data_IF_342171117381
#
_entry.id   IF_342171117381
#
_cell.length_a   1.000
_cell.length_b   1.000
_cell.length_c   1.000
_cell.angle_alpha   90.00
_cell.angle_beta   90.00
_cell.angle_gamma   90.00
#
_symmetry.space_group_name_H-M   'P 1'
#
loop_
_entity.id
_entity.type
_entity.pdbx_description
1 polymer ?
#
# COMPACT_ATOMS: atom_id res chain seq x y z
N UNK A 1 -20.94 41.40 -4.93
CA UNK A 1 -19.93 41.58 -5.35
C UNK A 1 -19.43 39.74 -5.11
N UNK A 2 -20.24 39.76 -3.43
CA UNK A 2 -20.21 38.17 -3.06
C UNK A 2 -21.13 37.21 -4.15
N UNK A 3 -22.04 37.66 -4.42
CA UNK A 3 -22.76 36.86 -5.32
C UNK A 3 -22.31 36.37 -6.72
N UNK A 4 -21.30 37.06 -6.97
CA UNK A 4 -20.70 36.74 -8.41
C UNK A 4 -19.26 36.36 -8.45
N UNK A 5 -18.71 35.79 -7.40
CA UNK A 5 -17.42 35.25 -7.05
C UNK A 5 -17.50 33.86 -6.36
N UNK A 6 -18.81 32.92 -6.39
CA UNK A 6 -18.51 31.44 -6.54
C UNK A 6 -19.22 30.91 -6.87
N UNK A 7 -20.08 31.76 -7.85
CA UNK A 7 -19.90 30.99 -9.55
C UNK A 7 -18.28 31.02 -9.88
N UNK A 8 -17.99 32.17 -10.06
CA UNK A 8 -16.74 32.25 -10.95
C UNK A 8 -15.71 31.01 -10.43
N UNK A 9 -15.21 30.77 -9.12
CA UNK A 9 -14.54 30.09 -8.31
C UNK A 9 -15.30 28.60 -8.51
N UNK A 10 -16.58 28.52 -9.00
CA UNK A 10 -17.16 26.75 -9.03
C UNK A 10 -16.40 26.77 -10.49
N UNK A 11 -17.08 27.71 -11.34
CA UNK A 11 -16.75 27.58 -12.74
C UNK A 11 -15.03 27.13 -12.98
N UNK A 12 -13.82 27.90 -12.27
CA UNK A 12 -12.70 27.44 -12.38
C UNK A 12 -12.38 25.92 -11.73
N UNK A 13 -13.26 25.86 -10.84
CA UNK A 13 -13.16 24.27 -10.32
C UNK A 13 -12.00 24.60 -9.08
N UNK A 14 -12.09 25.70 -8.23
CA UNK A 14 -11.56 26.31 -7.47
C UNK A 14 -12.19 26.35 -6.45
N UNK A 15 -12.04 25.25 -5.48
CA UNK A 15 -13.14 24.51 -4.68
C UNK A 15 -12.77 24.41 -3.02
N UNK A 16 -11.32 24.79 -3.04
CA UNK A 16 -10.70 25.35 -1.70
C UNK A 16 -11.15 26.47 -1.46
N UNK A 17 -10.99 27.45 -2.04
CA UNK A 17 -10.98 29.03 -2.45
C UNK A 17 -12.26 29.35 -2.12
N UNK A 18 -13.15 28.46 -2.85
CA UNK A 18 -14.72 28.48 -2.51
C UNK A 18 -15.00 27.93 -1.35
N UNK A 19 -14.61 27.16 -0.56
CA UNK A 19 -14.81 26.50 1.15
C UNK A 19 -14.49 27.55 2.01
N UNK A 20 -13.25 27.94 1.72
CA UNK A 20 -12.54 28.93 3.03
C UNK A 20 -12.65 30.73 2.85
N UNK A 21 -13.78 31.21 1.49
CA UNK A 21 -13.30 32.32 1.07
C UNK A 21 -14.16 33.31 2.25
N UNK A 22 -15.02 32.92 2.81
CA UNK A 22 -15.96 33.56 3.82
C UNK A 22 -14.88 33.66 5.03
N UNK A 23 -14.36 32.41 5.60
CA UNK A 23 -12.77 32.83 6.63
C UNK A 23 -12.04 33.62 6.66
N UNK A 24 -11.41 33.58 5.30
CA UNK A 24 -10.30 34.58 5.05
C UNK A 24 -10.91 35.79 4.54
N UNK A 25 -11.68 36.41 4.53
CA UNK A 25 -12.85 37.77 3.89
C UNK A 25 -12.44 38.07 5.58
N UNK A 26 -13.17 37.03 6.55
CA UNK A 26 -13.59 37.78 7.65
C UNK A 26 -12.13 37.72 8.67
N UNK A 27 -10.64 37.14 8.32
CA UNK A 27 -9.65 37.33 8.48
C UNK A 27 -8.86 38.45 8.43
N UNK A 28 -8.85 38.68 7.20
CA UNK A 28 -8.45 40.11 6.44
C UNK A 28 -9.19 41.08 6.98
N UNK A 29 -10.15 41.28 7.16
CA UNK A 29 -10.98 42.27 7.79
C UNK A 29 -10.41 42.54 9.31
N UNK A 30 -10.23 41.73 10.22
CA UNK A 30 -9.85 41.46 11.45
C UNK A 30 -8.62 41.67 11.58
N UNK A 31 -7.63 41.09 10.79
CA UNK A 31 -6.24 40.97 11.43
C UNK A 31 -5.46 41.99 10.14
N UNK A 32 -6.17 42.72 9.15
CA UNK A 32 -5.50 43.42 8.54
C UNK A 32 -4.51 43.29 7.73
N UNK A 33 -4.35 41.95 6.67
CA UNK A 33 -4.06 41.35 5.56
C UNK A 33 -3.99 42.43 4.47
N UNK A 34 -2.95 42.24 4.05
CA UNK A 34 -2.83 43.10 2.77
C UNK A 34 -3.57 42.49 1.35
N UNK A 35 -3.81 42.92 0.26
CA UNK A 35 -4.28 42.43 -0.72
C UNK A 35 -3.56 41.34 -1.07
N UNK A 36 -2.66 41.16 -1.37
CA UNK A 36 -1.43 39.92 -1.79
C UNK A 36 -1.45 39.30 -0.78
N UNK A 37 -1.43 39.22 0.87
CA UNK A 37 -1.49 37.92 1.55
C UNK A 37 -2.68 37.33 1.43
N UNK A 38 -4.07 38.19 1.76
CA UNK A 38 -5.26 37.71 1.80
C UNK A 38 -5.54 36.96 -0.05
N UNK A 39 -4.58 36.91 -0.70
CA UNK A 39 -4.69 36.74 -2.13
C UNK A 39 -4.14 35.23 -2.20
N UNK A 40 -3.03 35.41 -1.79
CA UNK A 40 -1.98 34.08 -1.27
C UNK A 40 -2.31 33.11 -0.55
N UNK A 41 -2.88 33.49 0.62
CA UNK A 41 -3.47 32.30 1.87
C UNK A 41 -4.58 31.87 0.85
N UNK A 42 -5.70 32.47 0.13
CA UNK A 42 -6.39 31.94 -0.69
C UNK A 42 -6.06 31.18 -1.74
N UNK A 43 -5.09 31.17 -2.35
CA UNK A 43 -4.06 30.25 -3.48
C UNK A 43 -3.70 29.21 -2.68
N UNK A 44 -3.00 29.42 -1.36
CA UNK A 44 -2.94 28.16 -0.60
C UNK A 44 -3.90 26.91 -0.35
N UNK A 45 -5.03 27.68 0.90
CA UNK A 45 -6.23 26.78 0.60
C UNK A 45 -6.84 26.02 -0.71
N UNK A 46 -6.58 26.76 -2.11
CA UNK A 46 -6.64 25.62 -2.52
C UNK A 46 -5.70 25.02 -3.40
N UNK A 47 -4.69 25.11 -3.19
CA UNK A 47 -3.35 23.96 -3.46
C UNK A 47 -3.37 22.66 -2.20
N UNK A 48 -3.81 23.01 -1.09
CA UNK A 48 -4.00 21.97 0.26
C UNK A 48 -4.79 21.37 -0.59
N UNK A 49 -5.66 21.56 -1.03
CA UNK A 49 -7.49 20.99 -1.01
C UNK A 49 -6.39 20.19 -1.88
N UNK A 50 -6.28 20.56 -3.37
CA UNK A 50 -6.09 19.52 -4.77
C UNK A 50 -4.47 18.91 -4.46
N UNK A 51 -3.98 19.26 -3.29
CA UNK A 51 -2.55 17.93 -2.54
C UNK A 51 -3.63 16.95 -2.21
N UNK A 52 -4.93 17.20 -1.12
CA UNK A 52 -5.10 16.16 -0.49
C UNK A 52 -6.32 15.43 -1.10
N UNK A 53 -6.66 15.95 -2.35
CA UNK A 53 -7.96 15.00 -2.80
C UNK A 53 -6.55 14.32 -3.90
N UNK A 54 -5.42 15.13 -4.27
CA UNK A 54 -4.45 13.59 -5.36
C UNK A 54 -4.02 12.79 -4.27
N UNK A 55 -3.57 12.92 -2.95
CA UNK A 55 -3.86 11.65 -2.29
C UNK A 55 -4.52 10.94 -1.96
N UNK A 56 -5.61 11.12 -1.31
CA UNK A 56 -6.72 10.80 -1.29
C UNK A 56 -7.00 9.61 -2.62
N UNK A 57 -7.01 10.38 -4.03
CA UNK A 57 -7.02 9.23 -5.11
C UNK A 57 -5.81 8.66 -5.50
N UNK A 58 -4.36 8.54 -5.53
CA UNK A 58 -3.59 7.68 -5.01
C UNK A 58 -4.00 6.83 -4.52
N UNK A 59 -4.20 6.80 -2.88
CA UNK A 59 -4.57 5.99 -2.14
C UNK A 59 -5.77 4.95 -2.71
N UNK A 60 -6.63 5.18 -3.07
CA UNK A 60 -7.98 4.55 -3.83
C UNK A 60 -7.13 3.92 -4.87
N UNK A 61 -6.89 4.46 -5.64
CA UNK A 61 -5.84 3.68 -6.99
C UNK A 61 -5.45 2.57 -6.59
N UNK A 62 -4.51 2.94 -5.05
CA UNK A 62 -3.61 1.76 -4.71
C UNK A 62 -4.16 0.76 -4.27
N UNK A 63 -5.06 0.52 -4.23
CA UNK A 63 -6.11 -0.78 -3.66
C UNK A 63 -5.04 -1.85 -2.85
N UNK A 64 -4.78 -0.90 -1.41
CA UNK A 64 -4.75 -1.88 -0.37
C UNK A 64 -5.31 -2.29 0.23
N UNK A 65 -4.97 -3.22 0.88
CA UNK A 65 -5.94 -4.11 1.48
C UNK A 65 -6.48 -3.90 3.04
N UNK A 66 -5.41 -2.87 3.68
CA UNK A 66 -5.99 -2.03 4.55
C UNK A 66 -4.70 -0.66 3.92
N UNK A 67 -5.41 0.65 4.69
CA UNK A 67 -4.62 1.56 4.77
C UNK A 67 -3.80 1.47 5.94
N UNK A 68 -2.57 1.29 6.37
CA UNK A 68 -1.37 1.03 7.59
C UNK A 68 -0.72 2.31 7.26
N UNK A 69 -0.15 2.88 8.62
CA UNK A 69 0.67 3.66 8.57
C UNK A 69 2.35 3.30 9.54
N UNK A 70 3.30 4.09 9.04
CA UNK A 70 4.56 3.18 9.75
C UNK A 70 4.24 3.70 11.43
N UNK A 71 3.41 4.63 11.64
CA UNK A 71 3.12 5.27 12.88
C UNK A 71 2.47 4.36 13.30
N UNK A 72 1.20 3.30 12.97
CA UNK A 72 1.05 2.41 13.57
C UNK A 72 1.48 0.99 13.70
N UNK A 73 2.88 1.26 13.62
CA UNK A 73 3.82 -0.40 13.35
C UNK A 73 4.24 -0.38 14.74
N UNK A 74 3.76 -1.62 15.74
CA UNK A 74 4.92 -1.57 16.78
C UNK A 74 6.54 -2.20 17.17
N UNK A 75 6.92 -1.34 16.60
CA UNK A 75 8.74 -1.71 16.52
C UNK A 75 9.32 -2.29 18.10
N UNK A 76 8.74 -2.21 18.98
CA UNK A 76 9.36 -2.76 20.00
C UNK A 76 8.56 -4.58 20.40
N UNK A 77 7.64 -4.64 19.56
CA UNK A 77 7.24 -6.25 19.46
C UNK A 77 8.28 -7.04 18.88
N UNK A 78 8.78 -6.13 17.43
CA UNK A 78 9.42 -6.86 16.71
C UNK A 78 10.73 -6.78 16.63
N UNK A 79 12.03 -6.64 17.70
CA UNK A 79 13.15 -5.67 17.90
C UNK A 79 14.43 -6.07 16.59
N UNK A 80 13.84 -7.31 15.82
CA UNK A 80 14.47 -7.65 14.64
C UNK A 80 14.56 -6.84 13.24
N UNK A 81 13.31 -6.23 13.34
CA UNK A 81 13.38 -4.90 12.52
C UNK A 81 13.78 -3.80 12.97
N UNK A 82 15.02 -3.19 11.85
CA UNK A 82 15.47 -1.90 12.45
C UNK A 82 14.89 -0.76 11.97
N UNK A 83 14.40 0.15 12.57
CA UNK A 83 13.19 1.16 12.34
C UNK A 83 14.33 2.03 11.41
N UNK A 84 15.40 2.18 11.57
CA UNK A 84 16.25 3.29 10.33
C UNK A 84 16.06 2.49 8.64
N UNK A 85 16.37 1.57 9.32
CA UNK A 85 16.09 0.47 7.52
C UNK A 85 14.53 0.50 6.82
N UNK A 86 13.44 0.75 7.79
CA UNK A 86 11.76 1.09 6.93
C UNK A 86 11.81 2.47 6.57
N UNK A 87 12.58 2.95 7.69
CA UNK A 87 12.58 4.57 7.09
C UNK A 87 13.31 5.18 6.13
N UNK A 88 14.44 4.46 5.77
CA UNK A 88 14.97 4.87 4.60
C UNK A 88 14.15 4.24 3.26
N UNK A 89 13.62 3.07 3.13
CA UNK A 89 12.54 2.44 2.27
C UNK A 89 11.49 3.97 2.27
N UNK A 90 10.81 4.24 2.90
CA UNK A 90 10.03 5.04 2.73
C UNK A 90 10.45 6.61 2.81
N UNK A 91 11.67 6.79 2.52
CA UNK A 91 12.26 7.64 1.79
C UNK A 91 11.95 7.87 0.08
N UNK A 92 11.87 6.36 -0.28
CA UNK A 92 11.32 6.26 -2.01
C UNK A 92 12.90 6.20 -2.42
N UNK A 93 13.89 6.02 -1.98
CA UNK A 93 15.42 6.33 -2.79
C UNK A 93 15.34 4.78 -3.69
N UNK A 94 14.76 3.59 -3.05
CA UNK A 94 15.07 2.37 -3.78
C UNK A 94 14.34 2.70 -4.79
N UNK A 95 12.88 3.12 -4.66
CA UNK A 95 12.22 3.51 -6.04
C UNK A 95 12.58 4.64 -7.60
N UNK A 96 13.35 5.29 -6.62
CA UNK A 96 14.24 6.16 -8.18
C UNK A 96 15.27 5.44 -8.80
N UNK A 97 15.91 4.31 -7.70
CA UNK A 97 17.00 3.85 -7.95
C UNK A 97 16.58 2.46 -9.20
N UNK A 98 15.22 2.57 -9.10
CA UNK A 98 14.46 0.94 -9.69
C UNK A 98 15.36 0.09 -9.36
N UNK A 99 14.72 -0.11 -8.12
CA UNK A 99 15.71 -1.44 -6.90
C UNK A 99 14.35 -2.21 -6.63
N UNK A 100 14.51 -3.40 -6.09
CA UNK A 100 13.48 -3.93 -5.66
C UNK A 100 13.44 -4.48 -4.33
N UNK A 101 12.74 -4.85 -3.99
CA UNK A 101 12.64 -5.34 -2.34
C UNK A 101 11.51 -6.39 -1.66
N UNK A 102 12.25 -7.55 -1.45
CA UNK A 102 11.56 -8.74 -0.93
C UNK A 102 11.68 -9.07 0.57
N UNK A 103 10.18 -8.81 1.01
CA UNK A 103 10.24 -8.91 2.17
C UNK A 103 10.04 -10.68 2.93
N UNK A 104 11.04 -11.26 3.53
CA UNK A 104 10.78 -13.17 3.52
C UNK A 104 10.75 -13.03 5.15
N UNK A 105 10.13 -14.11 5.52
CA UNK A 105 9.47 -14.51 7.04
C UNK A 105 8.50 -15.11 7.51
N UNK A 106 8.25 -15.75 8.65
CA UNK A 106 6.90 -16.66 8.48
C UNK A 106 5.57 -15.60 8.76
N UNK A 107 4.42 -16.20 8.78
CA UNK A 107 3.19 -15.47 8.60
C UNK A 107 2.87 -14.56 10.46
N UNK A 108 2.36 -13.15 10.31
CA UNK A 108 2.14 -12.74 10.69
C UNK A 108 3.66 -11.81 11.72
N UNK A 109 4.56 -11.66 11.17
CA UNK A 109 5.85 -11.01 11.90
C UNK A 109 5.62 -9.77 11.32
N UNK A 110 4.60 -8.87 10.48
CA UNK A 110 4.78 -7.42 10.08
C UNK A 110 4.58 -7.04 8.61
N UNK A 111 5.29 -8.15 7.62
CA UNK A 111 5.46 -7.81 6.07
C UNK A 111 4.39 -6.89 5.61
N UNK A 112 3.51 -7.69 5.57
CA UNK A 112 2.23 -6.82 4.69
C UNK A 112 1.70 -5.80 5.44
N UNK A 113 2.40 -5.44 6.59
CA UNK A 113 1.71 -3.90 7.50
C UNK A 113 2.67 -3.24 6.94
N UNK A 114 4.30 -3.52 6.83
CA UNK A 114 4.98 -2.57 6.53
C UNK A 114 5.39 -2.35 5.10
N UNK A 115 4.92 -3.68 3.60
CA UNK A 115 4.68 -2.85 2.64
C UNK A 115 3.79 -1.93 2.51
N UNK A 116 2.26 -1.95 2.80
CA UNK A 116 1.55 -0.69 2.92
C UNK A 116 1.71 0.42 3.19
N UNK A 117 2.45 0.60 4.80
CA UNK A 117 2.92 1.81 5.15
C UNK A 117 4.25 2.05 4.76
N UNK A 118 5.06 1.45 3.92
CA UNK A 118 5.75 1.91 3.33
C UNK A 118 5.27 2.67 1.61
N UNK A 119 4.41 1.85 1.41
CA UNK A 119 3.75 2.20 0.06
C UNK A 119 2.50 3.53 -0.04
N UNK A 120 1.79 3.93 1.44
CA UNK A 120 1.46 5.07 1.68
C UNK A 120 2.02 6.18 2.10
N UNK A 121 3.24 6.05 2.62
CA UNK A 121 4.89 7.11 2.64
C UNK A 121 4.90 7.80 1.58
N UNK A 122 5.14 6.56 0.79
CA UNK A 122 5.78 6.83 -1.22
C UNK A 122 4.37 7.72 -1.65
N UNK A 123 3.24 7.13 -1.46
CA UNK A 123 1.58 8.40 -2.03
C UNK A 123 2.07 9.69 -1.42
N UNK A 124 2.54 9.64 -0.55
CA UNK A 124 2.71 11.06 0.50
C UNK A 124 3.38 11.83 -0.17
N UNK A 125 4.37 10.86 -0.46
CA UNK A 125 5.72 11.98 -1.31
C UNK A 125 5.44 11.56 -2.90
N UNK A 126 4.71 11.73 -3.72
CA UNK A 126 3.94 11.92 -4.71
C UNK A 126 4.41 10.85 -5.65
N UNK A 127 4.23 9.68 -5.37
CA UNK A 127 4.22 8.38 -6.46
C UNK A 127 3.31 8.10 -6.43
N UNK A 128 3.21 6.77 -7.48
CA UNK A 128 1.74 6.09 -7.42
C UNK A 128 2.19 4.44 -7.54
N UNK A 129 1.42 4.08 -6.21
CA UNK A 129 1.80 2.49 -6.10
C UNK A 129 -0.02 1.84 -6.29
N UNK A 130 0.67 0.53 -6.37
CA UNK A 130 -0.16 -0.88 -6.74
C UNK A 130 -0.53 -1.60 -5.99
N UNK A 131 -1.03 -2.42 -4.80
CA UNK A 131 -1.02 -3.07 -3.89
C UNK A 131 -1.91 -4.38 -4.48
N UNK A 132 -1.63 -5.64 -4.59
CA UNK A 132 -2.75 -6.58 -4.75
C UNK A 132 -1.63 -7.98 -3.88
N UNK A 133 -2.13 -8.69 -3.67
CA UNK A 133 -1.68 -10.58 -3.00
C UNK A 133 -1.61 -11.04 -4.79
N UNK A 134 -0.67 -12.25 -4.25
CA UNK A 134 0.28 -12.78 -5.51
C UNK A 134 -1.16 -13.69 -6.47
N UNK A 135 -2.57 -13.77 -5.42
CA UNK A 135 -3.71 -14.72 -5.87
C UNK A 135 -4.36 -13.56 -6.37
N UNK A 136 -4.37 -12.55 -6.20
CA UNK A 136 -5.52 -11.79 -6.84
C UNK A 136 -4.78 -11.17 -8.31
N UNK A 137 -3.61 -11.07 -8.10
CA UNK A 137 -3.04 -10.14 -9.46
C UNK A 137 -3.39 -12.06 -10.60
N UNK A 138 -2.89 -13.31 -9.98
CA UNK A 138 -3.25 -14.36 -10.62
C UNK A 138 -5.00 -14.07 -11.39
N UNK A 139 -5.67 -14.21 -10.62
CA UNK A 139 -6.74 -14.35 -10.91
C UNK A 139 -7.29 -12.85 -12.01
N UNK A 140 -6.93 -12.33 -11.49
CA UNK A 140 -7.19 -10.93 -12.91
C UNK A 140 -6.44 -11.65 -13.98
N UNK A 141 -5.42 -11.89 -14.50
CA UNK A 141 -4.94 -12.15 -15.85
C UNK A 141 -5.13 -13.51 -16.08
N UNK A 142 -6.00 -14.50 -15.20
CA UNK A 142 -6.98 -15.46 -15.50
C UNK A 142 -7.86 -15.06 -15.81
N UNK A 143 -9.24 -14.17 -15.72
CA UNK A 143 -10.21 -13.39 -16.01
C UNK A 143 -10.03 -13.26 -16.86
N UNK A 144 -8.79 -12.29 -17.43
CA UNK A 144 -9.21 -11.32 -18.67
C UNK A 144 -8.28 -12.41 -20.04
N UNK A 145 -7.55 -13.42 -19.95
CA UNK A 145 -7.49 -14.16 -20.73
C UNK A 145 -9.03 -14.74 -21.66
N UNK A 146 -10.11 -15.06 -21.14
CA UNK A 146 -11.07 -15.27 -21.65
C UNK A 146 -11.56 -13.94 -22.21
N UNK A 147 -11.56 -12.39 -21.88
CA UNK A 147 -11.93 -11.68 -22.53
C UNK A 147 -11.43 -10.37 -23.45
N UNK A 148 -10.32 -11.37 -23.82
CA UNK A 148 -9.01 -10.25 -24.74
C UNK A 148 -8.70 -8.82 -24.26
N UNK A 149 -8.57 -8.97 -22.86
CA UNK A 149 -8.18 -7.49 -22.26
C UNK A 149 -6.98 -7.93 -21.96
N UNK A 150 -5.76 -8.24 -22.65
CA UNK A 150 -4.41 -8.83 -21.29
C UNK A 150 -3.34 -7.49 -21.16
N UNK A 151 -3.49 -6.35 -22.56
CA UNK A 151 -2.60 -5.30 -22.17
C UNK A 151 -3.29 -4.26 -20.94
N UNK A 152 -4.50 -4.38 -20.93
CA UNK A 152 -5.16 -3.38 -19.79
C UNK A 152 -5.19 -3.76 -18.50
N UNK A 153 -5.20 -4.99 -18.63
CA UNK A 153 -4.64 -5.24 -16.80
C UNK A 153 -3.36 -5.43 -16.74
N UNK A 154 -2.40 -5.96 -17.51
CA UNK A 154 -0.92 -5.39 -18.04
C UNK A 154 -0.30 -4.23 -17.39
N UNK A 155 -1.31 -2.93 -18.12
CA UNK A 155 -0.65 -1.60 -17.65
C UNK A 155 -0.77 -1.29 -16.27
N UNK A 156 -2.01 -1.91 -15.82
CA UNK A 156 -2.46 -1.65 -14.13
C UNK A 156 -1.19 -2.07 -13.65
N UNK A 157 -0.77 -3.28 -13.82
CA UNK A 157 0.70 -3.57 -13.46
C UNK A 157 2.05 -3.05 -13.54
N UNK A 158 1.89 -2.53 -14.57
CA UNK A 158 3.79 -1.77 -15.12
C UNK A 158 3.86 -0.95 -14.95
N UNK A 159 2.37 0.25 -15.32
CA UNK A 159 2.92 1.99 -14.90
C UNK A 159 3.02 2.48 -13.62
N UNK A 160 2.37 2.02 -12.40
CA UNK A 160 2.90 2.25 -10.85
C UNK A 160 4.23 2.63 -10.79
N UNK A 161 4.57 3.37 -9.89
CA UNK A 161 5.97 4.15 -9.61
C UNK A 161 6.66 2.87 -8.77
N UNK A 162 5.66 2.14 -8.08
CA UNK A 162 5.83 0.46 -7.26
C UNK A 162 5.16 -0.25 -6.93
N UNK A 163 5.03 -1.69 -7.55
CA UNK A 163 4.12 -2.44 -7.62
C UNK A 163 4.33 -3.36 -6.19
N UNK A 164 3.43 -3.84 -5.29
CA UNK A 164 3.37 -4.59 -4.53
C UNK A 164 2.61 -5.68 -4.58
N UNK A 165 3.26 -6.79 -4.22
CA UNK A 165 2.53 -8.13 -4.65
C UNK A 165 3.11 -8.79 -3.08
N UNK A 166 1.98 -8.88 -2.99
CA UNK A 166 2.09 -9.58 -1.02
C UNK A 166 1.27 -11.22 -0.64
N UNK A 167 1.78 -11.57 -0.16
CA UNK A 167 1.37 -13.07 0.48
C UNK A 167 1.70 -14.55 -0.82
N UNK A 168 3.04 -14.47 -0.75
CA UNK A 168 3.63 -15.63 -1.83
C UNK A 168 4.21 -16.72 -0.52
N UNK A 169 4.18 -17.78 -1.04
CA UNK A 169 4.35 -18.87 0.20
C UNK A 169 2.98 -19.40 1.15
N UNK A 170 1.93 -18.47 0.91
CA UNK A 170 0.60 -19.03 1.18
C UNK A 170 0.15 -20.27 0.88
N UNK A 171 -0.12 -20.75 -0.15
CA UNK A 171 -0.55 -21.81 -0.87
C UNK A 171 0.27 -21.94 -1.90
N UNK A 172 -0.54 -23.16 -2.37
CA UNK A 172 0.10 -23.45 -4.10
C UNK A 172 -0.47 -22.79 -4.81
N UNK A 173 -0.02 -22.04 -5.71
CA UNK A 173 -0.80 -21.02 -6.94
C UNK A 173 -1.13 -21.50 -7.90
N UNK A 174 -3.02 -21.33 -8.94
CA UNK A 174 -2.66 -22.16 -9.85
C UNK A 174 -2.06 -22.17 -10.67
N UNK A 175 -2.15 -23.01 -12.01
CA UNK A 175 -1.49 -23.18 -13.44
C UNK A 175 -1.03 -22.04 -14.13
N UNK A 176 -0.21 -22.03 -14.76
CA UNK A 176 0.02 -20.47 -15.23
C UNK A 176 0.40 -19.48 -14.75
N UNK A 177 0.11 -19.77 -13.64
CA UNK A 177 0.72 -18.46 -12.51
C UNK A 177 1.93 -17.74 -12.79
N UNK A 178 2.70 -18.83 -12.41
CA UNK A 178 4.59 -18.39 -13.11
C UNK A 178 4.74 -17.30 -14.29
N UNK A 179 3.96 -17.84 -15.63
CA UNK A 179 3.53 -17.07 -16.83
C UNK A 179 3.38 -15.82 -16.49
N UNK A 180 2.34 -15.40 -15.77
CA UNK A 180 2.05 -13.64 -15.59
C UNK A 180 2.51 -13.37 -14.33
N UNK A 181 3.37 -13.90 -13.36
CA UNK A 181 3.86 -13.34 -12.51
C UNK A 181 5.67 -12.90 -13.33
N UNK A 182 5.59 -13.77 -14.01
CA UNK A 182 7.08 -13.68 -15.06
C UNK A 182 6.97 -12.17 -15.77
N UNK A 183 5.97 -12.37 -16.72
CA UNK A 183 5.69 -11.32 -17.54
C UNK A 183 5.81 -9.82 -16.82
N UNK A 184 5.02 -10.03 -15.50
CA UNK A 184 4.98 -8.70 -15.04
C UNK A 184 6.66 -8.27 -14.31
N UNK A 185 7.10 -9.36 -13.33
CA UNK A 185 8.67 -9.01 -13.58
C UNK A 185 9.50 -8.52 -14.35
N UNK A 186 9.48 -9.45 -15.64
CA UNK A 186 10.40 -9.36 -16.02
C UNK A 186 10.37 -7.88 -17.16
N UNK A 187 9.08 -7.52 -17.56
CA UNK A 187 8.48 -6.17 -18.16
C UNK A 187 8.97 -4.84 -17.28
N UNK A 188 9.30 -5.06 -15.65
CA UNK A 188 9.53 -3.92 -14.57
C UNK A 188 10.81 -4.03 -14.10
N UNK A 189 11.76 -4.80 -14.28
CA UNK A 189 12.76 -5.12 -14.64
C UNK A 189 14.32 -3.73 -15.06
N UNK A 190 14.57 -3.48 -14.14
CA UNK A 190 15.28 -2.49 -14.58
C UNK A 190 14.28 -0.67 -14.95
N UNK A 191 13.27 -0.82 -14.72
CA UNK A 191 12.60 0.54 -15.36
C UNK A 191 11.74 0.56 -14.18
N UNK A 192 10.41 0.10 -13.15
CA UNK A 192 10.13 0.35 -12.40
C UNK A 192 10.17 -0.68 -11.01
N UNK A 193 9.87 -0.35 -9.49
CA UNK A 193 10.55 -0.89 -8.77
C UNK A 193 9.28 -2.19 -8.49
N UNK A 194 9.43 -3.48 -8.06
CA UNK A 194 8.70 -4.19 -7.17
C UNK A 194 8.80 -4.51 -5.71
N UNK A 195 8.05 -4.64 -4.94
CA UNK A 195 8.46 -4.50 -3.25
C UNK A 195 7.42 -6.34 -3.28
N UNK A 196 8.16 -7.08 -2.72
CA UNK A 196 7.37 -8.60 -2.38
C UNK A 196 7.65 -9.11 -1.57
N UNK A 197 6.29 -9.85 -1.20
CA UNK A 197 6.45 -10.89 0.66
C UNK A 197 6.43 -12.13 0.28
N UNK A 198 6.90 -12.59 1.44
CA UNK A 198 6.92 -14.29 1.23
C UNK A 198 7.14 -14.88 2.50
N UNK A 199 6.13 -15.83 3.09
CA UNK A 199 5.99 -16.34 3.44
C UNK A 199 7.03 -17.89 3.84
N UNK A 200 7.39 -18.25 2.67
CA UNK A 200 8.61 -19.20 2.58
C UNK A 200 9.95 -18.95 1.81
N UNK A 201 10.50 -19.91 1.91
CA UNK A 201 12.46 -19.81 1.35
C UNK A 201 11.89 -19.81 0.10
N UNK A 202 12.85 -18.97 -0.46
CA UNK A 202 13.24 -18.76 -2.40
C UNK A 202 12.83 -20.30 -2.84
N UNK A 203 13.54 -21.42 -2.18
CA UNK A 203 14.14 -22.38 -2.70
C UNK A 203 12.89 -23.16 -3.11
N UNK A 204 11.81 -22.71 -1.97
CA UNK A 204 10.28 -23.57 -2.37
C UNK A 204 9.55 -22.83 -3.19
N UNK A 205 10.10 -21.05 -3.48
CA UNK A 205 9.29 -21.06 -5.07
C UNK A 205 8.72 -21.72 -6.05
N UNK A 206 9.72 -22.31 -6.28
CA UNK A 206 9.58 -23.56 -7.48
C UNK A 206 8.33 -24.69 -7.76
N UNK A 207 8.08 -25.04 -6.05
CA UNK A 207 6.74 -25.89 -5.68
C UNK A 207 5.95 -24.93 -5.51
N UNK A 208 6.06 -23.58 -5.06
CA UNK A 208 4.82 -23.23 -5.10
C UNK A 208 4.17 -22.74 -6.46
N UNK A 209 5.13 -22.00 -7.37
CA UNK A 209 4.51 -21.98 -8.92
C UNK A 209 4.20 -22.62 -9.24
N UNK A 210 4.59 -23.95 -9.27
CA UNK A 210 4.43 -25.35 -9.99
C UNK A 210 5.34 -25.47 -11.40
N UNK A 211 6.15 -24.50 -11.84
CA UNK A 211 7.07 -24.10 -12.50
C UNK A 211 8.47 -24.27 -12.31
N UNK A 212 9.70 -25.11 -12.13
CA UNK A 212 10.80 -24.65 -11.74
C UNK A 212 11.41 -23.97 -12.57
N UNK A 213 11.45 -23.85 -14.12
CA UNK A 213 11.88 -22.95 -14.77
C UNK A 213 11.54 -21.73 -14.54
N UNK A 214 9.87 -21.23 -14.80
CA UNK A 214 9.64 -19.69 -14.47
C UNK A 214 10.27 -19.16 -13.31
N UNK A 215 10.09 -20.11 -11.69
CA UNK A 215 10.57 -19.81 -10.48
C UNK A 215 11.89 -19.51 -10.63
N UNK A 216 13.16 -20.04 -11.64
CA UNK A 216 14.33 -19.90 -11.52
C UNK A 216 14.68 -18.49 -12.27
N UNK A 217 13.90 -18.41 -13.14
CA UNK A 217 13.63 -17.15 -14.66
C UNK A 217 13.11 -15.81 -13.45
N UNK A 218 12.21 -16.05 -12.77
CA UNK A 218 11.84 -15.04 -11.71
C UNK A 218 12.73 -14.45 -11.00
N UNK A 219 13.49 -15.03 -10.26
CA UNK A 219 14.29 -15.32 -9.20
C UNK A 219 15.70 -14.73 -9.57
N UNK A 220 16.28 -15.10 -10.89
CA UNK A 220 17.38 -14.82 -11.19
C UNK A 220 16.95 -12.85 -11.42
N UNK A 221 15.72 -12.35 -12.69
CA UNK A 221 15.59 -10.91 -12.48
C UNK A 221 15.58 -10.72 -11.28
N UNK A 222 14.36 -10.99 -10.69
CA UNK A 222 13.86 -10.30 -9.36
C UNK A 222 15.32 -9.77 -8.60
N UNK A 223 16.05 -11.00 -8.03
CA UNK A 223 16.64 -10.84 -7.20
C UNK A 223 18.09 -10.19 -7.56
N UNK A 224 18.45 -9.42 -8.65
CA UNK A 224 19.55 -8.86 -9.29
C UNK A 224 19.77 -7.50 -8.61
N UNK A 225 18.83 -6.82 -8.58
CA UNK A 225 18.91 -5.65 -7.81
C UNK A 225 17.64 -5.29 -6.21
N UNK A 226 17.29 -6.78 -6.27
CA UNK A 226 16.34 -6.69 -5.08
C UNK A 226 17.75 -6.23 -3.34
N UNK A 227 17.12 -5.65 -2.83
CA UNK A 227 17.31 -5.62 -0.94
C UNK A 227 16.33 -6.99 -0.54
N UNK A 228 17.14 -7.92 0.38
CA UNK A 228 16.10 -9.18 0.92
C UNK A 228 16.28 -8.74 2.41
N UNK A 229 15.04 -8.20 2.80
CA UNK A 229 14.55 -8.32 4.18
C UNK A 229 14.13 -9.45 5.11
N UNK A 230 15.14 -9.70 6.06
CA UNK A 230 14.78 -11.00 6.71
C UNK A 230 13.91 -10.73 8.02
N UNK A 231 12.57 -10.74 8.18
CA UNK A 231 11.85 -10.61 9.57
C UNK A 231 11.63 -12.20 10.17
N UNK A 232 12.39 -12.06 11.66
CA UNK A 232 12.09 -13.47 11.95
C UNK A 232 11.16 -12.60 13.64
N UNK A 233 10.92 -13.76 14.24
CA UNK A 233 9.49 -13.29 15.35
C UNK A 233 8.78 -14.22 15.31
N UNK A 234 7.93 -14.00 16.45
CA UNK A 234 6.56 -14.25 16.83
C UNK A 234 5.13 -13.77 15.96
N UNK A 235 4.30 -14.41 15.90
CA UNK A 235 2.94 -13.79 15.25
C UNK A 235 2.52 -12.78 15.84
N UNK A 236 2.22 -11.46 15.63
CA UNK A 236 1.61 -10.39 15.80
C UNK A 236 0.03 -11.10 16.79
N UNK A 237 -0.04 -11.37 15.78
CA UNK A 237 -1.83 -12.33 15.45
C UNK A 237 -2.16 -13.15 17.11
N UNK A 238 -0.89 -14.09 16.90
CA UNK A 238 -1.10 -14.66 18.17
C UNK A 238 -0.89 -14.29 19.49
N UNK A 239 -0.03 -13.19 19.47
CA UNK A 239 0.08 -12.28 20.95
C UNK A 239 -1.06 -11.55 21.33
N UNK A 240 -1.75 -10.96 20.37
CA UNK A 240 -3.27 -10.23 20.25
C UNK A 240 -4.50 -11.36 21.37
N UNK A 241 -4.60 -12.28 21.12
CA UNK A 241 -5.48 -13.51 21.12
C UNK A 241 -5.37 -13.88 22.48
N UNK A 242 -4.58 -13.45 22.88
CA UNK A 242 -4.08 -14.05 24.53
C UNK A 242 -4.55 -13.11 25.82
N UNK A 243 -5.01 -11.47 25.04
CA UNK A 243 -5.31 -10.05 25.99
C UNK A 243 -6.87 -10.61 25.59
N UNK A 244 -8.08 -11.16 24.75
CA UNK A 244 -8.97 -11.03 24.33
C UNK A 244 -9.92 -11.95 25.15
N UNK A 245 -9.40 -12.70 26.00
CA UNK A 245 -10.30 -14.33 26.50
C UNK A 245 -9.68 -14.44 28.42
N UNK A 246 -9.96 -12.94 28.61
CA UNK A 246 -10.12 -13.14 30.07
C UNK A 246 -11.78 -12.32 30.34
N UNK A 247 -12.97 -12.61 30.26
CA UNK A 247 -13.86 -11.99 30.32
C UNK A 247 -14.98 -12.43 29.76
N UNK A 248 -15.42 -13.92 30.24
CA UNK A 248 -16.75 -14.60 30.47
C UNK A 248 -16.72 -15.85 30.91
N UNK A 249 -16.97 -15.52 32.46
CA UNK A 249 -17.36 -16.67 33.24
C UNK A 249 -18.65 -17.06 32.76
N UNK A 250 -18.46 -18.46 32.16
CA UNK A 250 -19.79 -19.20 32.12
C UNK A 250 -20.70 -18.97 33.20
N UNK A 251 -21.91 -18.86 33.29
CA UNK A 251 -23.09 -18.93 34.05
C UNK A 251 -23.22 -20.62 34.27
N UNK A 252 -22.97 -20.67 36.04
CA UNK A 252 -23.32 -22.48 36.28
C UNK A 252 -24.73 -22.22 36.66
N UNK A 253 -25.32 -23.48 35.27
CA UNK A 253 -26.73 -23.90 35.35
C UNK A 253 -26.94 -24.72 36.61
N UNK A 254 -27.70 -24.10 37.55
CA UNK A 254 -28.40 -24.69 38.50
C UNK A 254 -28.90 -25.74 38.25
N UNK A 255 -28.92 -27.48 39.12
CA UNK A 255 -29.97 -28.60 39.03
C UNK A 255 -31.08 -28.50 39.33
N UNK A 256 -31.96 -28.70 38.90
CA UNK A 256 -33.58 -29.07 39.24
C UNK A 256 -33.75 -30.69 38.48
N UNK A 257 -33.59 -31.90 39.12
CA UNK A 257 -35.05 -32.42 40.17
C UNK A 257 -35.95 -32.98 39.24
N UNK A 258 -35.10 -34.32 39.26
CA UNK A 258 -36.42 -35.46 38.72
C UNK A 258 -36.61 -36.22 40.35
N UNK A 259 -38.12 -35.87 40.88
CA UNK A 259 -39.05 -36.89 41.34
C UNK A 259 -40.27 -36.40 41.23
#
# INVERSE_FOLDING_TARGET
MRNTINPMLTKLRLSGMSQSLEVRLHEASSTGLTHLEFFELMLQDELNIRGDRQIERRIKLASFRDVRRLEDFDFSFNKTIKKSEIFELATGRFVREHRDVLWMGPPGTGKSHLCQAIGLSLIRAGMTVYYRSIFDLVRDFLHDEAMEGHERILKRYLEPDLLIIDDMGMKQLPKRSGEYLFEVILRRHDVRSTMMTSNRPLEEWGKLIGDIPSATAILDRFLHHSEVIQITGRSYRMGNSGKSSNGTKAPTGSATEEA
#
